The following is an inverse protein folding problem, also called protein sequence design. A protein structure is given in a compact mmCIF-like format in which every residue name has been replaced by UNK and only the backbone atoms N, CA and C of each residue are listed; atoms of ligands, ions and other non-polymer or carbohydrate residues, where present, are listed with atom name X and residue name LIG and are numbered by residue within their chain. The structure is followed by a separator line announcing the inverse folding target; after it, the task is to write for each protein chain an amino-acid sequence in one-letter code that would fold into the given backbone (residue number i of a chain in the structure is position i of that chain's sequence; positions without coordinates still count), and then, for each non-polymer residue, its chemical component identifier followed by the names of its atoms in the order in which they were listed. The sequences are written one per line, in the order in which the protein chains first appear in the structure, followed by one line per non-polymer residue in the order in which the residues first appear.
data_IF_544871456903
#
_entry.id   IF_544871456903
#
_cell.length_a   1.000
_cell.length_b   1.000
_cell.length_c   1.000
_cell.angle_alpha   90.00
_cell.angle_beta   90.00
_cell.angle_gamma   90.00
#
_symmetry.space_group_name_H-M   'P 1'
#
loop_
_entity.id
_entity.type
_entity.pdbx_description
1 polymer ?
#
# COMPACT_ATOMS: atom_id res chain seq x y z
N UNK A 1 12.32 24.49 9.04
CA UNK A 1 13.21 24.54 7.99
C UNK A 1 13.71 22.88 7.32
N UNK A 2 13.58 22.38 6.90
CA UNK A 2 13.00 20.58 6.41
C UNK A 2 14.18 20.28 5.35
N UNK A 3 14.27 18.84 5.53
CA UNK A 3 15.79 18.57 5.10
C UNK A 3 15.14 18.61 3.39
N UNK A 4 13.95 19.18 2.72
CA UNK A 4 13.44 19.47 1.30
C UNK A 4 14.16 20.32 1.34
N UNK A 5 14.30 21.80 1.83
CA UNK A 5 15.03 23.20 1.61
C UNK A 5 16.46 22.39 1.59
N UNK A 6 17.10 21.96 2.28
CA UNK A 6 18.52 21.36 2.27
C UNK A 6 18.53 20.70 0.86
N UNK A 7 18.03 20.09 0.74
CA UNK A 7 18.07 18.76 -0.64
C UNK A 7 17.85 20.28 -1.91
N UNK A 8 16.91 21.17 -1.77
CA UNK A 8 16.80 21.66 -3.09
C UNK A 8 18.47 22.99 -3.18
N UNK A 9 18.98 23.50 -1.96
CA UNK A 9 19.86 24.09 -1.88
C UNK A 9 21.25 23.56 -2.71
N UNK A 10 21.04 22.03 -1.94
CA UNK A 10 22.12 21.36 -2.53
C UNK A 10 21.69 21.26 -4.23
N UNK A 11 21.32 20.50 -4.51
CA UNK A 11 20.35 20.38 -6.16
C UNK A 11 20.77 21.73 -6.68
N UNK A 12 20.64 23.07 -6.62
CA UNK A 12 20.37 24.21 -7.24
C UNK A 12 21.85 24.17 -7.48
N UNK A 13 23.27 23.80 -6.05
CA UNK A 13 24.16 24.81 -6.47
C UNK A 13 25.46 23.40 -7.10
N UNK A 14 24.51 22.25 -7.33
CA UNK A 14 25.34 21.56 -8.05
C UNK A 14 24.91 21.89 -9.57
N UNK A 15 23.36 21.94 -9.56
CA UNK A 15 23.20 22.56 -11.11
C UNK A 15 24.09 23.41 -11.75
N UNK A 16 24.38 24.15 -10.44
CA UNK A 16 24.84 25.91 -11.43
C UNK A 16 26.41 25.49 -11.89
N UNK A 17 26.92 24.32 -10.28
CA UNK A 17 28.26 24.02 -10.85
C UNK A 17 28.41 23.45 -11.98
N UNK A 18 27.80 22.24 -12.46
CA UNK A 18 27.50 21.87 -13.79
C UNK A 18 27.53 22.36 -15.35
N UNK A 19 26.47 23.24 -14.93
CA UNK A 19 26.18 24.49 -15.93
C UNK A 19 27.34 24.85 -16.33
N UNK A 20 27.66 25.52 -15.23
CA UNK A 20 29.29 26.93 -15.43
C UNK A 20 30.47 25.91 -16.23
N UNK A 21 30.63 24.32 -16.09
CA UNK A 21 31.43 23.64 -16.29
C UNK A 21 31.19 22.98 -17.41
N UNK A 22 30.15 23.44 -18.17
CA UNK A 22 29.10 22.33 -19.54
C UNK A 22 30.10 22.99 -20.90
N UNK A 23 30.17 22.04 -21.59
CA UNK A 23 30.19 22.86 -22.80
C UNK A 23 29.74 23.34 -24.08
N UNK A 24 28.02 22.54 -23.21
CA UNK A 24 26.84 22.32 -23.99
C UNK A 24 25.91 22.71 -22.97
N UNK A 25 25.45 23.81 -22.00
CA UNK A 25 24.67 23.64 -21.28
C UNK A 25 23.44 23.51 -21.59
N UNK A 26 22.58 23.57 -22.61
CA UNK A 26 21.44 23.68 -23.07
C UNK A 26 20.98 22.21 -23.36
N UNK A 27 22.08 21.63 -23.88
CA UNK A 27 22.30 20.06 -23.88
C UNK A 27 21.64 19.14 -22.58
N UNK A 28 22.46 19.89 -21.48
CA UNK A 28 22.98 19.15 -20.40
C UNK A 28 21.16 19.53 -19.39
N UNK A 29 20.80 21.01 -19.60
CA UNK A 29 19.87 21.24 -18.77
C UNK A 29 18.15 19.95 -19.92
N UNK A 30 18.41 19.69 -21.12
CA UNK A 30 17.80 19.03 -21.49
C UNK A 30 17.77 17.60 -20.89
N UNK A 31 18.78 17.14 -21.03
CA UNK A 31 18.96 15.34 -20.30
C UNK A 31 18.39 15.45 -19.04
N UNK A 32 18.84 17.04 -18.47
CA UNK A 32 18.16 16.70 -16.77
C UNK A 32 16.95 16.56 -16.56
N UNK A 33 16.13 17.47 -17.40
CA UNK A 33 14.60 17.48 -17.65
C UNK A 33 14.09 15.65 -18.11
N UNK A 34 14.53 15.45 -18.91
CA UNK A 34 14.24 14.24 -19.53
C UNK A 34 14.23 13.26 -18.45
N UNK A 35 15.82 13.49 -17.33
CA UNK A 35 15.79 12.36 -16.34
C UNK A 35 14.97 12.70 -15.39
N UNK A 36 14.73 14.04 -14.93
CA UNK A 36 13.44 14.53 -13.82
C UNK A 36 12.12 13.72 -14.60
N UNK A 37 11.97 13.89 -15.51
CA UNK A 37 10.25 13.31 -15.89
C UNK A 37 10.89 11.61 -15.67
N UNK A 38 11.24 10.65 -16.40
CA UNK A 38 11.19 9.49 -15.69
C UNK A 38 11.36 9.20 -14.36
N UNK A 39 12.25 9.83 -13.27
CA UNK A 39 12.05 9.73 -12.52
C UNK A 39 10.52 9.95 -11.90
N UNK A 40 9.90 11.34 -12.35
CA UNK A 40 8.22 11.13 -12.05
C UNK A 40 7.93 10.37 -12.03
N UNK A 41 8.26 9.88 -13.74
CA UNK A 41 6.83 8.70 -14.12
C UNK A 41 7.13 7.57 -12.53
N UNK A 42 8.38 7.18 -12.76
CA UNK A 42 8.69 5.86 -11.75
C UNK A 42 8.21 6.26 -10.76
N UNK A 43 8.14 7.33 -9.96
CA UNK A 43 7.50 7.70 -8.53
C UNK A 43 6.25 7.52 -8.70
N UNK A 44 5.45 7.84 -9.95
CA UNK A 44 3.83 7.62 -9.62
C UNK A 44 3.76 6.19 -10.44
N UNK A 45 4.62 5.28 -10.55
CA UNK A 45 4.13 4.09 -10.80
C UNK A 45 4.25 3.80 -9.65
N UNK A 46 5.00 3.38 -8.81
CA UNK A 46 5.59 3.42 -7.26
C UNK A 46 4.65 3.65 -6.40
N UNK A 47 3.79 4.92 -6.57
CA UNK A 47 2.56 5.06 -5.94
C UNK A 47 1.25 4.23 -6.30
N UNK A 48 0.96 3.86 -7.25
CA UNK A 48 -0.11 3.27 -8.15
C UNK A 48 -0.14 1.67 -7.58
N UNK A 49 0.89 1.06 -7.34
CA UNK A 49 1.27 -0.22 -6.96
C UNK A 49 1.20 -0.38 -5.83
N UNK A 50 1.34 0.81 -4.56
CA UNK A 50 1.01 0.12 -3.24
C UNK A 50 -0.33 1.11 -3.51
N UNK A 51 -0.98 1.58 -3.84
CA UNK A 51 -2.54 2.38 -3.91
C UNK A 51 -2.81 0.58 -4.49
N UNK A 52 -2.71 -0.20 -5.24
CA UNK A 52 -3.22 -1.07 -5.93
C UNK A 52 -3.07 -2.83 -4.51
N UNK A 53 -1.98 -2.67 -4.12
CA UNK A 53 -1.65 -3.28 -2.84
C UNK A 53 -2.46 -3.35 -1.38
N UNK A 54 -3.17 -1.79 -1.39
CA UNK A 54 -3.94 -1.23 -0.53
C UNK A 54 -5.07 -1.95 -0.54
N UNK A 55 -5.48 -1.56 -1.90
CA UNK A 55 -7.00 -1.88 -2.10
C UNK A 55 -7.32 -4.17 -2.16
N UNK A 56 -6.37 -4.52 -2.76
CA UNK A 56 -6.27 -5.83 -2.76
C UNK A 56 -6.07 -6.35 -0.79
N UNK A 57 -5.41 -5.72 -0.70
CA UNK A 57 -5.15 -6.36 1.23
C UNK A 57 -6.90 -6.36 1.68
N UNK A 58 -7.54 -5.38 1.64
CA UNK A 58 -8.76 -4.63 1.92
C UNK A 58 -9.65 -5.78 1.76
N UNK A 59 -9.76 -5.77 0.01
CA UNK A 59 -10.71 -7.00 -0.79
C UNK A 59 -10.59 -8.05 0.46
N UNK A 60 -9.50 -8.60 0.12
CA UNK A 60 -8.87 -9.73 1.08
C UNK A 60 -9.68 -10.07 2.58
N UNK A 61 -9.21 -8.86 3.67
CA UNK A 61 -10.04 -8.80 5.18
C UNK A 61 -11.08 -8.76 4.86
N UNK A 62 -11.93 -8.36 4.02
CA UNK A 62 -13.54 -8.17 3.59
C UNK A 62 -13.93 -9.63 3.30
N UNK A 63 -13.07 -10.51 2.45
CA UNK A 63 -13.53 -11.77 2.21
C UNK A 63 -13.85 -12.37 3.20
N UNK A 64 -12.19 -12.52 4.21
CA UNK A 64 -12.29 -12.89 4.97
C UNK A 64 -12.89 -13.20 6.18
N UNK A 65 -13.44 -12.07 6.03
CA UNK A 65 -14.70 -11.55 7.43
C UNK A 65 -16.21 -12.03 7.13
N UNK A 66 -16.37 -11.78 5.38
CA UNK A 66 -17.89 -12.65 4.99
C UNK A 66 -17.90 -13.96 5.01
N UNK A 67 -16.45 -14.55 4.93
CA UNK A 67 -16.68 -16.20 5.14
C UNK A 67 -16.85 -16.51 6.63
N UNK A 68 -16.30 -15.54 7.68
CA UNK A 68 -16.51 -15.82 9.07
C UNK A 68 -17.81 -15.84 9.46
N UNK A 69 -18.68 -14.44 8.88
CA UNK A 69 -19.96 -14.80 9.24
C UNK A 69 -20.34 -15.49 8.74
N UNK A 70 -20.63 -16.38 7.48
CA UNK A 70 -20.76 -17.29 7.03
C UNK A 70 -21.04 -18.22 7.68
N UNK A 71 -19.97 -18.84 8.33
CA UNK A 71 -19.36 -20.25 9.34
C UNK A 71 -20.11 -19.60 10.17
N UNK A 72 -20.18 -18.59 10.49
CA UNK A 72 -21.60 -18.24 11.98
C UNK A 72 -22.75 -19.00 11.62
N UNK A 73 -23.19 -18.46 10.68
CA UNK A 73 -24.59 -18.74 10.56
C UNK A 73 -24.66 -20.38 9.98
N UNK A 74 -23.28 -20.72 9.81
CA UNK A 74 -23.68 -22.48 9.74
C UNK A 74 -23.34 -23.13 10.69
N UNK A 75 -22.59 -22.67 12.13
CA UNK A 75 -22.91 -23.07 13.21
C UNK A 75 -24.22 -22.51 13.69
N UNK A 76 -24.98 -21.67 13.81
CA UNK A 76 -26.42 -21.14 14.39
C UNK A 76 -27.12 -22.44 13.78
N UNK A 77 -27.12 -22.81 12.73
CA UNK A 77 -27.74 -23.85 11.65
C UNK A 77 -27.38 -24.89 12.69
N UNK A 78 -26.73 -25.79 12.60
CA UNK A 78 -25.82 -26.89 13.42
C UNK A 78 -26.71 -26.52 14.59
N UNK A 79 -26.71 -26.06 15.50
CA UNK A 79 -27.33 -25.99 16.76
C UNK A 79 -28.74 -26.17 16.93
N UNK A 80 -29.82 -25.32 16.04
CA UNK A 80 -30.75 -25.87 15.71
C UNK A 80 -31.17 -26.86 15.20
N UNK A 81 -30.51 -27.43 14.70
CA UNK A 81 -30.52 -29.08 14.13
C UNK A 81 -30.39 -29.89 15.21
N UNK A 82 -29.61 -29.55 16.56
CA UNK A 82 -28.97 -30.07 17.61
C UNK A 82 -27.61 -30.60 17.36
N UNK A 83 -27.42 -30.73 16.27
CA UNK A 83 -26.04 -31.04 15.92
C UNK A 83 -24.46 -30.59 16.11
N UNK A 84 -24.62 -30.77 17.66
CA UNK A 84 -23.55 -30.08 18.43
C UNK A 84 -21.43 -30.52 17.46
N UNK A 85 -22.02 -31.62 17.45
CA UNK A 85 -20.59 -31.94 16.35
C UNK A 85 -19.97 -30.89 15.47
N UNK A 86 -21.24 -30.37 14.58
CA UNK A 86 -21.22 -30.05 13.15
C UNK A 86 -20.95 -28.19 13.59
N UNK A 87 -21.51 -27.97 14.62
CA UNK A 87 -21.29 -26.26 15.43
C UNK A 87 -20.10 -26.38 15.82
N UNK A 88 -19.75 -27.07 16.42
CA UNK A 88 -18.00 -26.82 16.79
C UNK A 88 -17.19 -26.78 15.83
N UNK A 89 -17.23 -27.63 14.93
CA UNK A 89 -16.34 -27.62 13.55
C UNK A 89 -16.86 -25.97 13.28
N UNK A 90 -17.88 -26.19 12.85
CA UNK A 90 -18.42 -24.32 12.14
C UNK A 90 -17.96 -23.31 12.85
N UNK A 91 -17.35 -23.46 13.93
CA UNK A 91 -17.00 -22.23 14.94
C UNK A 91 -15.32 -22.25 14.67
N UNK A 92 -14.74 -23.67 14.67
CA UNK A 92 -13.32 -23.26 14.12
C UNK A 92 -13.24 -22.83 13.43
N UNK A 93 -13.93 -23.12 12.05
CA UNK A 93 -13.89 -22.14 10.71
C UNK A 93 -13.97 -20.82 10.93
N UNK A 94 -14.85 -20.50 11.44
CA UNK A 94 -15.07 -19.28 11.59
C UNK A 94 -13.98 -18.73 12.24
N UNK A 95 -13.40 -18.54 13.15
CA UNK A 95 -11.94 -18.43 13.86
C UNK A 95 -10.86 -18.14 13.09
N UNK A 96 -11.11 -19.02 12.47
CA UNK A 96 -9.82 -19.16 11.06
C UNK A 96 -9.99 -18.01 10.17
N UNK A 97 -11.07 -18.11 9.88
CA UNK A 97 -11.16 -16.72 9.01
C UNK A 97 -10.92 -15.70 9.73
N UNK A 98 -11.47 -15.21 10.91
CA UNK A 98 -11.96 -14.42 11.74
C UNK A 98 -10.31 -14.21 11.87
N UNK A 99 -9.47 -14.75 11.99
CA UNK A 99 -8.16 -14.51 12.35
C UNK A 99 -7.12 -14.07 11.50
N UNK A 100 -7.47 -14.59 9.92
CA UNK A 100 -6.81 -14.57 8.64
C UNK A 100 -7.48 -12.76 8.74
N UNK A 101 -8.40 -12.27 8.85
CA UNK A 101 -9.50 -11.24 8.30
C UNK A 101 -8.48 -10.23 9.43
N UNK A 102 -8.34 -10.54 10.78
CA UNK A 102 -7.75 -9.76 11.50
C UNK A 102 -6.54 -8.97 11.39
N UNK A 103 -5.46 -10.18 10.69
CA UNK A 103 -4.47 -10.51 10.26
C UNK A 103 -4.02 -9.56 8.81
N UNK A 104 -4.74 -9.60 7.88
CA UNK A 104 -5.34 -8.92 6.34
C UNK A 104 -5.50 -7.91 6.91
N UNK A 105 -6.35 -6.89 7.99
CA UNK A 105 -6.75 -5.62 8.17
C UNK A 105 -5.13 -4.64 9.21
N UNK A 106 -4.68 -5.80 9.61
CA UNK A 106 -4.03 -4.72 10.04
C UNK A 106 -2.38 -4.71 8.80
N UNK A 107 -2.43 -5.55 8.70
CA UNK A 107 -1.76 -5.41 7.20
C UNK A 107 -1.76 -4.14 5.99
N UNK A 108 -3.19 -4.50 5.95
CA UNK A 108 -4.39 -3.41 5.47
C UNK A 108 -3.96 -1.93 5.54
N UNK A 109 -3.98 -2.19 7.08
CA UNK A 109 -3.88 -0.44 7.70
C UNK A 109 -2.56 -0.34 7.39
N UNK A 110 -1.20 -0.60 8.07
CA UNK A 110 -0.08 -0.68 7.56
C UNK A 110 -0.12 0.24 6.41
N UNK A 111 -0.64 -0.92 5.18
CA UNK A 111 -0.33 -0.46 3.93
C UNK A 111 -0.82 1.43 3.23
N UNK A 112 -2.20 1.13 4.01
CA UNK A 112 -2.84 2.86 3.84
C UNK A 112 -2.07 4.26 4.44
N UNK A 113 -1.73 3.58 5.48
CA UNK A 113 -0.37 4.27 6.30
C UNK A 113 0.50 5.09 5.19
N UNK A 114 1.19 3.81 4.72
CA UNK A 114 2.57 4.00 3.68
C UNK A 114 2.05 4.79 2.40
N UNK A 115 0.39 4.33 2.01
CA UNK A 115 0.19 4.97 0.72
C UNK A 115 0.12 6.56 0.90
N UNK A 116 -0.61 6.84 2.24
CA UNK A 116 -0.95 8.37 2.70
C UNK A 116 0.43 8.84 2.88
N UNK A 117 1.52 8.44 3.51
CA UNK A 117 2.54 9.42 3.39
C UNK A 117 2.99 9.11 1.77
N UNK A 118 2.88 8.41 0.87
CA UNK A 118 3.62 8.61 -0.38
C UNK A 118 2.91 9.97 -1.33
N UNK A 119 1.63 9.89 -1.00
CA UNK A 119 0.72 11.06 -1.49
C UNK A 119 1.09 12.06 -1.14
N UNK A 120 1.48 12.70 0.18
CA UNK A 120 2.07 13.79 0.65
C UNK A 120 3.33 14.47 0.32
N UNK A 121 4.30 12.75 0.05
CA UNK A 121 5.74 13.16 -0.22
C UNK A 121 5.83 13.06 -2.35
#
# INVERSE_FOLDING_TARGET
MGIFDRFKTVVSSNINDMISKAENPEKMLNQLLLDMNEQMIESKKAVAMAIADEKKLEREAGENKRQAEEWEKKAMLAVRASRDDLAKEALVRKQEYESYATQLFTQWQAQKDSVEKLKVS
#
